data_IF_511490489275
#
_entry.id   IF_511490489275
#
_cell.length_a   1.000
_cell.length_b   1.000
_cell.length_c   1.000
_cell.angle_alpha   90.00
_cell.angle_beta   90.00
_cell.angle_gamma   90.00
#
_symmetry.space_group_name_H-M   'P 1'
#
loop_
_entity.id
_entity.type
_entity.pdbx_description
1 polymer ?
#
# COMPACT_ATOMS: atom_id res chain seq x y z
N UNK A 1 -18.02 -3.99 -16.23
CA UNK A 1 -18.42 -4.86 -17.39
C UNK A 1 -17.24 -5.86 -17.56
N UNK A 2 -16.15 -5.15 -17.71
CA UNK A 2 -14.77 -6.66 -18.05
C UNK A 2 -14.49 -7.43 -16.51
N UNK A 3 -14.96 -7.19 -15.62
CA UNK A 3 -14.54 -7.82 -14.65
C UNK A 3 -15.83 -8.89 -14.44
N UNK A 4 -16.84 -8.37 -14.52
CA UNK A 4 -18.03 -9.91 -14.59
C UNK A 4 -17.48 -10.60 -15.80
N UNK A 5 -17.45 -10.02 -16.99
CA UNK A 5 -17.01 -11.33 -17.91
C UNK A 5 -16.31 -11.99 -17.84
N UNK A 6 -14.70 -11.70 -16.61
CA UNK A 6 -13.83 -12.47 -16.78
C UNK A 6 -14.07 -13.09 -15.68
N UNK A 7 -14.42 -12.66 -14.69
CA UNK A 7 -14.49 -13.98 -13.55
C UNK A 7 -15.79 -14.79 -14.10
N UNK A 8 -16.38 -14.41 -14.74
CA UNK A 8 -17.07 -16.03 -15.29
C UNK A 8 -16.72 -16.71 -16.17
N UNK A 9 -15.61 -16.14 -17.12
CA UNK A 9 -14.72 -17.29 -17.85
C UNK A 9 -13.90 -17.73 -16.90
N UNK A 10 -13.40 -17.33 -15.90
CA UNK A 10 -12.36 -17.61 -15.07
C UNK A 10 -12.82 -19.19 -14.15
N UNK A 11 -14.45 -19.05 -14.01
CA UNK A 11 -15.16 -20.19 -13.31
C UNK A 11 -15.63 -20.69 -13.98
N UNK A 12 -15.88 -20.89 -15.21
CA UNK A 12 -16.23 -21.66 -16.21
C UNK A 12 -15.97 -23.52 -15.83
N UNK A 13 -14.28 -23.51 -16.23
CA UNK A 13 -14.29 -24.86 -15.88
C UNK A 13 -14.87 -25.55 -14.32
N UNK A 14 -15.06 -24.66 -13.65
CA UNK A 14 -15.64 -25.26 -11.77
C UNK A 14 -17.06 -25.34 -12.11
N UNK A 15 -17.92 -24.33 -12.92
CA UNK A 15 -19.38 -24.28 -12.77
C UNK A 15 -19.41 -23.78 -13.87
N UNK A 16 -19.64 -24.73 -15.33
CA UNK A 16 -19.74 -24.16 -16.58
C UNK A 16 -21.25 -23.75 -16.40
N UNK A 17 -22.44 -24.38 -15.75
CA UNK A 17 -23.98 -23.66 -16.48
C UNK A 17 -24.16 -22.93 -15.84
N UNK A 18 -23.95 -22.15 -14.56
CA UNK A 18 -24.40 -20.85 -13.36
C UNK A 18 -23.55 -19.96 -14.08
N UNK A 19 -22.22 -20.05 -15.10
CA UNK A 19 -21.32 -19.41 -15.96
C UNK A 19 -21.76 -18.82 -17.18
N UNK A 20 -22.46 -19.84 -18.21
CA UNK A 20 -23.34 -19.84 -19.12
C UNK A 20 -24.80 -18.70 -18.34
N UNK A 21 -25.62 -19.34 -17.78
CA UNK A 21 -26.03 -18.38 -17.75
C UNK A 21 -25.51 -16.98 -17.43
N UNK A 22 -25.12 -16.61 -16.49
CA UNK A 22 -24.24 -15.65 -15.78
C UNK A 22 -23.87 -14.90 -17.42
N UNK A 23 -23.05 -15.61 -18.25
CA UNK A 23 -22.51 -14.97 -19.81
C UNK A 23 -23.95 -14.15 -20.54
N UNK A 24 -24.71 -15.10 -20.24
CA UNK A 24 -26.08 -14.53 -21.09
C UNK A 24 -26.59 -13.47 -20.60
N UNK A 25 -27.34 -13.68 -19.58
CA UNK A 25 -27.28 -12.30 -18.92
C UNK A 25 -26.67 -10.96 -18.90
N UNK A 26 -25.33 -10.93 -18.86
CA UNK A 26 -24.43 -10.20 -19.10
C UNK A 26 -24.26 -9.88 -20.91
N UNK A 27 -25.65 -10.04 -21.36
CA UNK A 27 -25.93 -10.20 -22.78
C UNK A 27 -24.98 -9.76 -24.15
N UNK A 28 -24.06 -10.99 -24.09
CA UNK A 28 -23.34 -12.30 -24.36
C UNK A 28 -23.60 -13.26 -25.43
N UNK A 29 -23.20 -13.32 -26.74
CA UNK A 29 -23.82 -14.26 -27.98
C UNK A 29 -22.90 -15.66 -27.85
N UNK A 30 -23.44 -16.86 -27.93
CA UNK A 30 -22.92 -17.80 -28.06
C UNK A 30 -22.54 -18.20 -26.67
N UNK A 31 -21.76 -19.52 -26.72
CA UNK A 31 -21.69 -19.87 -25.60
C UNK A 31 -20.31 -20.02 -25.14
N UNK A 32 -20.18 -19.28 -23.42
CA UNK A 32 -19.09 -18.94 -22.68
C UNK A 32 -18.06 -20.32 -23.05
N UNK A 33 -18.19 -21.18 -23.11
CA UNK A 33 -16.97 -22.63 -23.54
C UNK A 33 -16.13 -22.23 -24.54
N UNK A 34 -17.14 -21.63 -25.58
CA UNK A 34 -16.02 -21.55 -27.19
C UNK A 34 -15.43 -19.72 -27.01
N UNK A 35 -15.51 -19.04 -25.51
CA UNK A 35 -15.05 -17.88 -25.57
C UNK A 35 -13.29 -17.95 -24.98
N UNK A 36 -12.88 -17.26 -25.85
CA UNK A 36 -11.51 -17.07 -25.89
C UNK A 36 -10.75 -16.84 -23.98
N UNK A 37 -10.37 -17.31 -23.43
CA UNK A 37 -9.87 -17.07 -22.18
C UNK A 37 -8.99 -15.61 -22.25
N UNK A 38 -9.60 -14.90 -20.71
CA UNK A 38 -9.45 -13.55 -20.54
C UNK A 38 -7.58 -13.35 -20.53
N UNK A 39 -7.44 -12.31 -21.30
CA UNK A 39 -5.97 -11.73 -21.38
C UNK A 39 -5.63 -10.65 -20.34
N UNK A 40 -4.71 -10.80 -19.35
CA UNK A 40 -4.50 -9.80 -18.48
C UNK A 40 -3.62 -8.86 -19.09
N UNK A 41 -3.86 -7.16 -18.34
CA UNK A 41 -3.39 -6.41 -18.64
C UNK A 41 -1.92 -5.93 -17.95
N UNK A 42 -0.57 -5.83 -18.48
CA UNK A 42 0.19 -5.66 -17.89
C UNK A 42 0.31 -4.41 -17.17
N UNK A 43 -0.51 -3.30 -17.68
CA UNK A 43 -0.13 -1.66 -17.01
C UNK A 43 -0.82 -1.67 -15.71
N UNK A 44 -1.72 -2.87 -15.07
CA UNK A 44 -2.46 -2.79 -13.85
C UNK A 44 -1.62 -3.74 -12.84
N UNK A 45 -0.47 -3.96 -13.12
CA UNK A 45 0.54 -5.34 -12.43
C UNK A 45 1.43 -4.45 -12.46
N UNK A 46 1.55 -3.30 -12.15
CA UNK A 46 2.82 -2.46 -11.37
C UNK A 46 3.16 -2.53 -9.98
N UNK A 47 4.13 -2.25 -9.15
CA UNK A 47 4.83 -2.45 -8.19
C UNK A 47 3.96 -1.53 -7.74
N UNK A 48 3.91 -0.68 -7.89
CA UNK A 48 3.29 1.04 -7.44
C UNK A 48 1.85 0.27 -7.20
N UNK A 49 0.77 -0.17 -7.93
CA UNK A 49 -0.45 -0.68 -7.85
C UNK A 49 -0.36 -1.43 -6.74
N UNK A 50 0.54 -2.26 -6.74
CA UNK A 50 0.38 -3.65 -5.89
C UNK A 50 0.57 -3.20 -4.34
N UNK A 51 1.59 -2.26 -4.09
CA UNK A 51 1.86 -1.27 -3.15
C UNK A 51 0.37 0.17 -2.44
N UNK A 52 -0.11 0.72 -3.66
CA UNK A 52 -0.88 1.37 -3.08
C UNK A 52 -2.78 0.04 -2.37
N UNK A 53 -2.22 -0.94 -3.60
CA UNK A 53 -3.72 -1.72 -2.67
C UNK A 53 -3.39 -2.45 -1.32
N UNK A 54 -2.05 -2.36 -0.90
CA UNK A 54 -1.69 -3.27 0.08
C UNK A 54 -1.99 -2.40 1.21
N UNK A 55 -1.69 -0.82 0.52
CA UNK A 55 -1.73 0.35 1.82
C UNK A 55 -3.27 0.81 2.19
N UNK A 56 -3.90 0.58 1.28
CA UNK A 56 -5.25 0.70 1.51
C UNK A 56 -6.01 -0.28 2.37
N UNK A 57 -5.68 -1.62 1.99
CA UNK A 57 -6.32 -2.71 2.38
C UNK A 57 -5.57 -2.73 4.08
N UNK A 58 -4.08 -2.60 4.45
CA UNK A 58 -3.97 -2.45 5.86
C UNK A 58 -4.29 -1.02 6.70
N UNK A 59 -4.70 -0.16 6.04
CA UNK A 59 -5.10 0.76 6.29
C UNK A 59 -7.07 0.29 7.40
N UNK A 60 -7.91 -0.08 6.12
CA UNK A 60 -9.16 -0.79 6.11
C UNK A 60 -8.98 -1.88 7.43
N UNK A 61 -7.79 -2.83 7.62
CA UNK A 61 -8.03 -3.49 8.36
C UNK A 61 -7.29 -2.71 9.77
N UNK A 62 -6.41 -1.90 9.74
CA UNK A 62 -6.27 -1.47 10.92
C UNK A 62 -7.67 -0.28 11.60
N UNK A 63 -8.32 -0.02 10.72
CA UNK A 63 -9.81 0.86 11.29
C UNK A 63 -10.52 -0.13 11.66
N UNK A 64 -11.13 -1.55 10.91
CA UNK A 64 -11.68 -2.64 11.86
C UNK A 64 -11.29 -3.38 12.76
N UNK A 65 -10.07 -3.11 12.95
CA UNK A 65 -9.42 -3.36 14.53
C UNK A 65 -9.51 -2.51 15.56
N UNK A 66 -9.38 -1.00 15.37
CA UNK A 66 -9.90 -0.16 16.55
C UNK A 66 -11.27 -0.35 16.51
N UNK A 67 -12.08 -0.31 15.70
CA UNK A 67 -13.62 -0.68 15.61
C UNK A 67 -13.84 -1.57 16.57
N UNK A 68 -13.56 -2.91 16.35
CA UNK A 68 -13.34 -3.91 17.30
C UNK A 68 -12.49 -3.68 18.97
N UNK A 69 -11.83 -3.01 18.79
CA UNK A 69 -11.01 -2.48 20.47
C UNK A 69 -12.06 -1.72 20.84
N UNK A 70 -12.62 -0.54 20.07
CA UNK A 70 -13.77 0.21 20.61
C UNK A 70 -14.97 -0.38 21.21
N UNK A 71 -15.25 -1.46 21.00
CA UNK A 71 -16.53 -2.39 20.91
C UNK A 71 -17.75 -1.29 20.85
N UNK A 72 -17.93 -0.74 19.62
CA UNK A 72 -18.90 0.11 18.99
C UNK A 72 -19.42 -0.41 17.63
N UNK A 73 -20.98 -0.76 17.76
CA UNK A 73 -21.21 -1.17 16.65
C UNK A 73 -21.35 -0.37 15.78
N UNK A 74 -21.61 0.94 16.00
CA UNK A 74 -21.48 2.03 15.14
C UNK A 74 -20.56 3.51 15.41
N UNK A 75 -19.72 3.82 14.46
CA UNK A 75 -18.96 5.60 14.37
C UNK A 75 -19.71 6.10 13.83
N UNK A 76 -19.69 7.52 13.94
CA UNK A 76 -20.24 8.16 12.90
C UNK A 76 -19.67 9.01 12.13
N UNK A 77 -17.86 9.39 12.42
CA UNK A 77 -17.15 9.56 11.39
C UNK A 77 -15.83 9.01 11.95
N UNK A 78 -14.25 9.07 10.88
CA UNK A 78 -13.50 8.51 11.07
C UNK A 78 -12.60 9.39 10.40
N UNK A 79 -11.83 10.18 11.12
CA UNK A 79 -10.82 11.28 10.98
C UNK A 79 -9.31 10.39 10.67
N UNK A 80 -8.68 10.50 9.16
CA UNK A 80 -7.72 10.01 9.18
C UNK A 80 -6.38 10.98 8.77
N UNK A 81 -5.50 11.29 9.91
CA UNK A 81 -4.75 11.69 9.41
C UNK A 81 -3.49 11.66 9.11
N UNK A 82 -2.83 12.66 8.35
CA UNK A 82 -1.38 12.43 7.50
C UNK A 82 -0.05 12.60 8.68
N UNK A 83 1.14 12.07 7.97
CA UNK A 83 2.46 12.69 9.02
C UNK A 83 2.26 14.62 8.59
N UNK A 84 3.18 14.91 9.31
CA UNK A 84 3.47 16.30 8.80
C UNK A 84 4.88 16.16 7.72
N UNK A 85 4.78 17.35 6.61
CA UNK A 85 5.77 17.06 6.06
C UNK A 85 6.98 17.13 6.35
N UNK A 86 7.56 17.53 7.71
CA UNK A 86 9.42 17.34 8.05
C UNK A 86 9.68 15.74 8.50
N UNK A 87 8.42 14.98 8.75
CA UNK A 87 8.63 13.77 8.73
C UNK A 87 8.83 12.96 7.74
N UNK A 88 8.30 13.79 6.58
CA UNK A 88 8.45 12.83 5.12
C UNK A 88 10.07 13.34 4.73
N UNK A 89 10.62 14.88 4.64
CA UNK A 89 11.46 15.33 4.40
C UNK A 89 12.98 14.34 5.60
N UNK A 90 12.62 14.56 6.96
CA UNK A 90 13.62 13.74 8.03
C UNK A 90 13.59 12.10 7.59
N UNK A 91 12.44 11.11 7.09
CA UNK A 91 12.81 9.68 6.40
C UNK A 91 13.65 9.68 4.93
N UNK A 92 13.26 10.32 4.38
CA UNK A 92 14.08 10.45 3.21
C UNK A 92 15.70 10.92 3.29
N UNK A 93 15.98 11.80 3.82
CA UNK A 93 17.02 12.18 4.24
C UNK A 93 17.84 11.07 5.38
N UNK A 94 17.51 10.12 5.80
CA UNK A 94 17.65 8.78 6.77
C UNK A 94 17.70 7.96 5.86
N UNK A 95 17.03 7.59 5.10
CA UNK A 95 17.24 6.32 4.02
C UNK A 95 18.13 6.81 3.35
N UNK A 96 18.65 8.08 2.16
CA UNK A 96 19.73 7.95 1.40
C UNK A 96 20.75 7.95 2.40
N UNK A 97 21.15 8.53 3.99
CA UNK A 97 22.12 8.56 5.04
C UNK A 97 22.65 6.79 5.35
N UNK A 98 21.28 6.09 5.15
CA UNK A 98 21.68 4.47 5.77
C UNK A 98 22.28 3.85 4.48
N UNK A 99 21.98 4.17 3.06
CA UNK A 99 22.77 3.57 2.40
C UNK A 99 24.14 4.32 1.90
N UNK A 100 24.63 5.36 2.32
CA UNK A 100 25.95 5.63 2.74
C UNK A 100 26.87 5.36 4.27
N UNK A 101 26.21 5.19 5.04
CA UNK A 101 26.65 5.01 6.34
C UNK A 101 25.44 4.40 7.08
N UNK A 102 25.99 3.37 8.11
CA UNK A 102 25.36 2.60 8.83
C UNK A 102 25.60 3.39 10.53
N UNK A 103 26.46 4.12 10.20
CA UNK A 103 26.98 4.64 11.92
C UNK A 103 25.84 5.59 12.34
N UNK A 104 24.76 5.42 13.75
CA UNK A 104 24.41 6.10 14.38
C UNK A 104 24.65 7.13 14.81
N UNK A 105 25.88 7.57 14.74
CA UNK A 105 26.48 8.62 15.36
C UNK A 105 26.31 9.88 14.10
N UNK A 106 27.12 8.99 12.99
CA UNK A 106 27.27 9.76 11.87
C UNK A 106 26.10 10.51 11.02
N UNK A 107 25.02 9.43 11.09
CA UNK A 107 23.33 9.54 10.81
C UNK A 107 23.43 11.10 11.12
N UNK A 108 23.00 11.07 12.94
CA UNK A 108 22.38 11.62 13.91
C UNK A 108 23.38 13.57 13.89
N UNK A 109 24.68 13.39 13.47
CA UNK A 109 25.45 14.59 13.11
C UNK A 109 24.99 15.31 11.67
N UNK A 110 24.36 14.37 10.87
CA UNK A 110 24.34 15.15 9.15
C UNK A 110 22.56 15.24 9.38
N UNK A 111 21.75 14.65 9.87
CA UNK A 111 20.21 15.24 10.15
C UNK A 111 20.50 16.46 11.00
N UNK A 112 21.06 16.50 12.39
CA UNK A 112 21.12 17.50 12.86
C UNK A 112 22.04 18.82 12.62
N UNK A 113 22.33 18.77 11.08
CA UNK A 113 22.11 20.43 10.63
C UNK A 113 21.54 21.25 9.99
N UNK A 114 20.32 20.71 10.28
CA UNK A 114 19.03 21.33 9.80
C UNK A 114 18.42 21.60 10.64
N UNK A 115 17.72 22.73 11.14
CA UNK A 115 17.33 23.78 12.01
C UNK A 115 16.09 23.09 12.46
N UNK A 116 15.39 22.84 11.58
CA UNK A 116 13.98 22.02 11.57
C UNK A 116 13.97 20.86 12.54
N UNK A 117 15.04 19.86 12.28
CA UNK A 117 15.13 18.77 12.62
C UNK A 117 15.46 18.90 14.15
N UNK A 118 16.51 19.88 14.61
CA UNK A 118 16.99 20.45 15.95
C UNK A 118 15.99 20.53 17.13
N UNK A 119 14.57 21.03 16.64
CA UNK A 119 13.66 21.51 16.91
C UNK A 119 12.90 19.80 17.94
N UNK A 120 13.29 19.02 17.28
CA UNK A 120 12.60 17.31 17.22
C UNK A 120 13.46 16.33 17.81
N UNK A 121 14.90 16.40 18.35
CA UNK A 121 15.76 16.34 18.32
C UNK A 121 15.53 14.74 19.00
N UNK A 122 14.64 14.87 20.23
CA UNK A 122 14.30 13.48 20.64
C UNK A 122 13.65 12.31 20.37
N UNK A 123 12.68 13.34 19.14
CA UNK A 123 11.74 11.68 18.22
C UNK A 123 12.73 11.19 17.27
N UNK A 124 13.55 12.08 16.86
CA UNK A 124 14.32 11.85 15.23
C UNK A 124 15.54 10.77 16.15
N UNK A 125 16.31 10.91 17.44
CA UNK A 125 17.47 9.96 17.63
C UNK A 125 16.58 8.65 18.32
N UNK A 126 15.38 8.70 18.97
CA UNK A 126 14.89 7.44 19.05
C UNK A 126 14.10 6.91 18.09
N UNK A 127 13.57 7.53 16.59
CA UNK A 127 13.59 6.93 15.78
C UNK A 127 14.70 6.33 14.62
N UNK A 128 15.95 6.96 14.71
CA UNK A 128 17.10 6.23 13.87
C UNK A 128 18.08 5.07 14.71
N UNK A 129 17.42 5.01 15.97
CA UNK A 129 17.52 3.87 16.44
C UNK A 129 17.15 2.49 16.54
N UNK A 130 15.54 2.74 16.07
CA UNK A 130 14.98 1.70 16.16
C UNK A 130 14.85 1.36 14.09
N UNK A 131 15.30 2.09 13.35
CA UNK A 131 15.53 2.13 11.95
C UNK A 131 16.25 1.21 11.54
N UNK A 132 17.37 1.71 12.17
CA UNK A 132 19.11 0.99 12.63
C UNK A 132 18.85 -0.44 12.76
N UNK A 133 18.17 -0.91 14.35
CA UNK A 133 17.71 -2.26 14.42
C UNK A 133 16.55 -2.80 13.74
N UNK A 134 16.08 -2.58 12.68
CA UNK A 134 14.90 -3.54 11.81
C UNK A 134 15.04 -2.46 10.69
N UNK A 135 16.22 -2.56 9.89
CA UNK A 135 16.22 -1.56 8.25
C UNK A 135 15.86 -2.77 7.43
N UNK A 136 15.41 -4.19 7.36
CA UNK A 136 14.71 -4.95 6.43
C UNK A 136 13.16 -4.78 6.17
N UNK A 137 12.56 -3.60 7.80
CA UNK A 137 11.15 -3.47 7.85
C UNK A 137 11.07 -1.99 6.76
N UNK A 138 11.97 -1.05 6.95
CA UNK A 138 11.61 0.26 6.83
C UNK A 138 12.34 0.42 5.19
N UNK A 139 12.61 -0.50 4.32
CA UNK A 139 13.10 -0.75 3.12
C UNK A 139 12.20 0.17 2.02
N UNK A 140 13.24 0.85 1.16
CA UNK A 140 12.76 1.94 0.22
C UNK A 140 11.27 1.60 -0.25
N UNK A 141 10.22 2.61 -0.03
CA UNK A 141 8.78 2.76 -0.37
C UNK A 141 9.34 2.52 -2.37
N UNK A 142 8.66 1.65 -2.79
CA UNK A 142 8.26 1.57 -4.19
C UNK A 142 8.03 3.17 -5.08
N UNK A 143 7.50 3.86 -4.14
CA UNK A 143 6.94 5.16 -4.68
C UNK A 143 7.83 6.00 -4.58
N UNK A 144 7.82 6.78 -5.24
CA UNK A 144 8.55 8.21 -5.34
C UNK A 144 7.87 8.88 -4.55
N UNK A 145 8.38 9.54 -3.90
CA UNK A 145 7.16 10.57 -3.35
C UNK A 145 7.50 12.15 -3.50
N UNK A 146 7.83 12.10 -4.87
CA UNK A 146 8.25 13.43 -6.50
C UNK A 146 7.50 13.01 -6.82
N UNK A 147 6.58 12.05 -7.43
CA UNK A 147 5.46 12.12 -8.32
C UNK A 147 4.58 12.59 -8.16
N UNK A 148 4.47 13.67 -8.30
CA UNK A 148 3.09 14.95 -8.50
C UNK A 148 3.90 15.90 -8.94
#
# INVERSE_FOLDING_TARGET
>A
YKCKKNLALLLHPIVPHMTEEVWELLGKEGFLSLAKWPLYDKKFLTVDNDYKWKLLNNTIDSINHIILIIKKEKLEEISIITAAEWKYKFMLNLLSLIERTKDQKEVMSFIMKDQLFRTQGKFISQTIGKVLKNLGKYAKSPISALDE
#
